data_IF_996444640020
#
_entry.id   IF_996444640020
#
_cell.length_a   1.000
_cell.length_b   1.000
_cell.length_c   1.000
_cell.angle_alpha   90.00
_cell.angle_beta   90.00
_cell.angle_gamma   90.00
#
_symmetry.space_group_name_H-M   'P 1'
#
loop_
_entity.id
_entity.type
_entity.pdbx_description
1 polymer ?
#
# COMPACT_ATOMS: atom_id res chain seq x y z
N UNK A 1 33.40 12.61 3.53
CA UNK A 1 32.72 12.31 2.42
C UNK A 1 31.37 11.72 2.02
N UNK A 2 30.56 12.18 1.27
CA UNK A 2 29.15 12.01 1.54
C UNK A 2 28.67 10.58 1.09
N UNK A 3 27.56 10.10 1.66
CA UNK A 3 26.95 8.78 1.56
C UNK A 3 26.51 8.46 0.17
N UNK A 4 27.10 7.97 -0.65
CA UNK A 4 26.88 7.81 -2.17
C UNK A 4 25.65 6.97 -2.26
N UNK A 5 25.58 6.03 -1.63
CA UNK A 5 24.34 5.35 -1.89
C UNK A 5 22.96 6.22 -1.62
N UNK A 6 23.08 7.50 -0.51
CA UNK A 6 22.35 8.32 -0.60
C UNK A 6 21.86 9.56 -1.64
N UNK A 7 23.08 9.94 -2.20
CA UNK A 7 23.10 11.16 -2.94
C UNK A 7 22.54 9.71 -4.53
N UNK A 8 23.01 8.66 -4.79
CA UNK A 8 22.04 8.21 -6.11
C UNK A 8 20.73 7.93 -5.49
N UNK A 9 20.01 7.67 -4.51
CA UNK A 9 18.99 7.36 -4.14
C UNK A 9 18.01 8.60 -4.67
N UNK A 10 18.27 9.86 -3.90
CA UNK A 10 17.95 11.12 -4.20
C UNK A 10 17.93 11.64 -5.36
N UNK A 11 18.90 11.15 -6.22
CA UNK A 11 19.14 11.77 -7.53
C UNK A 11 18.32 10.53 -8.79
N UNK A 12 17.69 9.29 -8.54
CA UNK A 12 16.90 8.79 -8.81
C UNK A 12 15.75 8.68 -8.47
N UNK A 13 14.13 9.48 -8.89
CA UNK A 13 13.20 9.96 -8.65
C UNK A 13 12.47 8.46 -9.28
N UNK A 14 11.55 8.05 -8.25
CA UNK A 14 10.87 6.80 -8.83
C UNK A 14 10.08 7.15 -9.97
N UNK A 15 9.77 6.43 -10.83
CA UNK A 15 8.93 6.79 -12.13
C UNK A 15 7.60 7.37 -12.01
N UNK A 16 7.07 6.73 -10.88
CA UNK A 16 5.84 8.02 -10.67
C UNK A 16 6.08 9.00 -10.55
N UNK A 17 7.26 9.45 -9.69
CA UNK A 17 7.93 10.96 -9.09
C UNK A 17 8.14 11.77 -10.67
N UNK A 18 8.33 11.07 -11.53
CA UNK A 18 8.77 11.51 -12.78
C UNK A 18 7.99 11.69 -13.67
N UNK A 19 7.24 10.69 -13.26
CA UNK A 19 5.96 10.91 -14.74
C UNK A 19 5.01 12.48 -13.99
N UNK A 20 4.63 12.39 -12.56
CA UNK A 20 4.06 13.62 -11.44
C UNK A 20 4.69 14.66 -12.23
N UNK A 21 6.04 14.90 -12.30
CA UNK A 21 6.95 15.92 -12.18
C UNK A 21 6.39 16.81 -14.36
N UNK A 22 6.62 15.26 -14.31
CA UNK A 22 6.28 15.82 -16.57
C UNK A 22 5.15 16.49 -16.48
N UNK A 23 4.04 15.78 -15.83
CA UNK A 23 2.50 16.30 -15.82
C UNK A 23 2.48 17.77 -15.77
N UNK A 24 2.85 17.46 -14.47
CA UNK A 24 2.70 19.07 -13.76
C UNK A 24 3.34 20.55 -15.17
N UNK A 25 4.21 20.19 -15.71
CA UNK A 25 5.04 21.03 -16.64
C UNK A 25 4.06 21.08 -17.70
N UNK A 26 3.45 19.73 -17.78
CA UNK A 26 3.01 19.54 -19.43
C UNK A 26 1.20 20.25 -19.29
N UNK A 27 1.11 20.19 -18.32
CA UNK A 27 -0.95 20.74 -17.81
C UNK A 27 -0.30 22.56 -18.14
N UNK A 28 0.93 22.74 -17.27
CA UNK A 28 1.10 24.03 -17.70
C UNK A 28 1.35 25.10 -19.37
N UNK A 29 1.75 23.97 -19.99
CA UNK A 29 2.24 24.31 -21.60
C UNK A 29 0.72 24.60 -22.07
N UNK A 30 -0.02 23.13 -22.01
CA UNK A 30 -1.22 22.82 -23.09
C UNK A 30 -2.28 23.24 -22.23
N UNK A 31 -2.74 23.16 -20.90
CA UNK A 31 -3.90 23.01 -20.30
C UNK A 31 -3.79 21.88 -19.45
N UNK A 32 -4.59 21.95 -18.10
CA UNK A 32 -4.72 20.91 -17.32
C UNK A 32 -5.70 19.76 -18.01
N UNK A 33 -6.87 19.69 -18.76
CA UNK A 33 -7.84 19.45 -19.55
C UNK A 33 -7.34 18.33 -21.14
N UNK A 34 -6.00 18.74 -21.16
CA UNK A 34 -5.21 18.13 -22.69
C UNK A 34 -4.33 16.69 -21.86
N UNK A 35 -4.29 16.78 -20.60
CA UNK A 35 -3.37 16.05 -20.18
C UNK A 35 -3.76 15.15 -18.83
N UNK A 36 -4.05 13.85 -19.35
CA UNK A 36 -4.36 12.53 -18.69
C UNK A 36 -3.53 12.19 -17.81
N UNK A 37 -3.29 12.52 -16.58
CA UNK A 37 -2.58 11.69 -15.51
C UNK A 37 -3.37 10.82 -14.71
N UNK A 38 -2.79 9.33 -15.10
CA UNK A 38 -3.19 8.76 -14.18
C UNK A 38 -1.45 7.94 -13.52
N UNK A 39 -0.56 8.59 -13.56
CA UNK A 39 0.77 8.28 -12.67
C UNK A 39 0.57 7.99 -11.27
N UNK A 40 -0.76 8.77 -10.51
CA UNK A 40 0.08 9.38 -8.90
C UNK A 40 -1.02 8.49 -8.26
N UNK A 41 -1.24 7.89 -7.30
CA UNK A 41 -2.51 6.76 -6.65
C UNK A 41 -2.53 7.50 -5.24
N UNK A 42 -2.84 9.24 -5.73
CA UNK A 42 -3.73 10.28 -4.81
C UNK A 42 -5.27 10.53 -5.13
N UNK A 43 -6.24 10.24 -3.45
CA UNK A 43 -7.38 9.69 -3.26
C UNK A 43 -7.99 11.30 -3.77
N UNK A 44 -8.71 11.15 -5.01
CA UNK A 44 -9.53 12.50 -5.45
C UNK A 44 -10.58 12.64 -4.83
N UNK A 45 -11.12 11.44 -4.09
CA UNK A 45 -13.01 11.90 -3.20
C UNK A 45 -12.43 12.37 -1.90
N UNK A 46 -13.59 13.45 -1.79
CA UNK A 46 -12.89 13.74 -0.10
C UNK A 46 -13.45 13.28 1.02
N UNK A 47 -12.59 13.57 1.79
CA UNK A 47 -12.78 12.74 3.14
C UNK A 47 -14.13 12.81 3.53
N UNK A 48 -14.72 11.69 4.52
CA UNK A 48 -16.02 11.90 5.06
C UNK A 48 -16.30 13.22 5.53
N UNK A 49 -17.47 13.54 6.01
CA UNK A 49 -17.71 14.77 6.47
C UNK A 49 -17.40 14.66 7.91
N UNK A 50 -17.83 13.57 8.46
CA UNK A 50 -17.78 13.44 9.80
C UNK A 50 -16.25 13.40 10.26
N UNK A 51 -15.19 13.75 9.52
CA UNK A 51 -13.94 14.09 9.67
C UNK A 51 -13.74 15.67 10.03
N UNK A 52 -13.94 16.35 9.46
CA UNK A 52 -14.22 17.97 9.15
C UNK A 52 -14.99 17.78 10.15
N UNK A 53 -16.01 17.42 10.87
CA UNK A 53 -17.21 18.03 11.91
C UNK A 53 -16.47 17.30 13.31
N UNK A 54 -15.59 16.65 12.95
CA UNK A 54 -14.96 16.08 14.66
C UNK A 54 -13.49 16.25 14.83
N UNK A 55 -12.81 17.28 13.47
CA UNK A 55 -11.96 17.91 13.95
C UNK A 55 -11.99 19.09 14.26
N UNK A 56 -13.44 20.13 13.87
CA UNK A 56 -13.66 21.07 14.45
C UNK A 56 -14.13 21.10 15.69
N UNK A 57 -14.69 19.78 16.15
CA UNK A 57 -15.38 19.71 17.38
C UNK A 57 -14.21 19.64 18.70
N UNK A 58 -12.81 19.14 18.50
CA UNK A 58 -11.90 19.02 19.01
C UNK A 58 -11.00 20.09 18.94
N UNK A 59 -11.08 20.44 18.10
CA UNK A 59 -10.44 22.31 18.08
C UNK A 59 -10.86 23.38 18.74
N UNK A 60 -12.56 23.12 19.52
CA UNK A 60 -13.19 23.81 19.51
C UNK A 60 -13.64 23.92 21.12
N UNK A 61 -13.64 22.55 21.48
CA UNK A 61 -13.46 21.71 23.10
C UNK A 61 -12.56 21.36 23.72
N UNK A 62 -11.55 20.91 23.34
CA UNK A 62 -10.42 20.43 23.70
C UNK A 62 -9.11 21.04 24.03
N UNK A 63 -8.22 21.44 25.54
CA UNK A 63 -7.33 22.26 25.93
C UNK A 63 -5.95 21.64 24.47
N UNK A 64 -5.73 23.53 23.98
CA UNK A 64 -4.75 23.26 22.92
C UNK A 64 -3.58 22.69 23.11
N UNK A 65 -2.91 22.66 24.51
CA UNK A 65 -1.52 21.61 24.74
C UNK A 65 -2.16 20.34 24.84
N UNK A 66 -3.25 20.06 25.14
CA UNK A 66 -3.40 18.08 24.78
C UNK A 66 -3.46 17.93 23.81
N UNK A 67 -4.36 18.82 22.82
CA UNK A 67 -4.21 18.47 21.59
C UNK A 67 -2.82 18.43 20.42
N UNK A 68 -2.12 19.15 20.86
CA UNK A 68 -0.74 19.07 20.22
C UNK A 68 0.40 19.04 21.21
N UNK A 69 -0.02 18.66 21.27
CA UNK A 69 1.32 18.23 22.72
C UNK A 69 1.82 16.84 22.13
N UNK A 70 3.17 16.43 22.97
CA UNK A 70 3.25 14.85 22.57
C UNK A 70 2.14 14.06 23.07
N UNK A 71 2.16 12.99 22.21
CA UNK A 71 1.58 11.74 23.06
C UNK A 71 2.64 10.78 23.63
N UNK A 72 1.96 9.41 24.22
CA UNK A 72 2.99 8.74 24.46
C UNK A 72 3.60 8.02 23.50
N UNK A 73 4.59 7.64 23.46
CA UNK A 73 5.61 7.37 22.58
C UNK A 73 4.94 5.98 21.47
N UNK A 74 4.39 4.82 22.26
CA UNK A 74 3.15 4.03 21.55
C UNK A 74 2.09 4.50 20.65
N UNK A 75 1.69 5.94 21.00
CA UNK A 75 0.62 6.63 20.58
C UNK A 75 -0.80 6.86 21.73
N UNK A 76 -1.41 7.23 21.40
CA UNK A 76 -2.77 7.64 22.27
C UNK A 76 -3.50 6.36 22.23
N UNK A 77 -3.41 6.30 23.87
CA UNK A 77 -4.19 4.82 24.54
C UNK A 77 -6.24 4.95 23.99
N UNK A 78 -6.63 5.91 23.69
CA UNK A 78 -7.57 6.16 23.32
C UNK A 78 -8.20 5.65 21.99
N UNK A 79 -6.75 6.08 20.46
CA UNK A 79 -6.72 5.77 19.39
C UNK A 79 -6.38 4.08 19.64
N UNK A 80 -5.52 3.74 19.93
CA UNK A 80 -4.87 2.03 20.42
C UNK A 80 -6.33 1.20 20.57
N UNK A 81 -6.96 1.96 21.78
CA UNK A 81 -8.40 1.18 22.28
C UNK A 81 -9.39 1.04 21.25
N UNK A 82 -9.56 2.43 20.16
CA UNK A 82 -10.93 2.02 19.24
C UNK A 82 -10.20 1.40 18.08
N UNK A 83 -8.75 1.13 17.83
CA UNK A 83 -8.32 0.34 16.53
C UNK A 83 -8.40 -0.99 16.87
N UNK A 84 -8.38 -1.77 18.02
CA UNK A 84 -8.23 -3.19 18.45
C UNK A 84 -9.93 -3.22 18.93
N UNK A 85 -10.64 -2.33 18.88
CA UNK A 85 -12.21 -2.58 19.23
C UNK A 85 -12.55 -2.95 18.03
N UNK A 86 -12.54 -1.82 17.32
CA UNK A 86 -12.81 -1.45 15.79
C UNK A 86 -12.36 -3.41 15.19
N UNK A 87 -11.27 -4.04 14.85
CA UNK A 87 -10.46 -4.71 14.61
C UNK A 87 -11.12 -5.79 14.85
N UNK A 88 -11.52 -5.99 16.03
CA UNK A 88 -12.05 -7.32 17.27
C UNK A 88 -13.50 -7.43 16.75
N UNK A 89 -14.37 -6.59 17.03
CA UNK A 89 -15.89 -6.61 16.77
C UNK A 89 -16.03 -7.01 15.17
N UNK A 90 -15.36 -6.52 14.30
CA UNK A 90 -15.32 -6.85 12.51
C UNK A 90 -14.78 -7.72 12.08
N UNK A 91 -13.43 -8.26 12.24
CA UNK A 91 -12.82 -9.98 11.94
C UNK A 91 -12.76 -10.75 13.07
N UNK A 92 -13.54 -10.67 14.43
CA UNK A 92 -13.88 -11.59 15.21
C UNK A 92 -12.25 -12.10 15.61
N UNK A 93 -11.20 -11.03 16.05
CA UNK A 93 -10.54 -11.05 16.41
C UNK A 93 -10.19 -11.01 17.71
N UNK A 94 -8.67 -11.33 18.41
CA UNK A 94 -8.65 -10.67 20.34
C UNK A 94 -7.37 -10.50 20.35
N UNK A 95 -7.04 -8.92 19.47
CA UNK A 95 -6.12 -7.54 19.15
C UNK A 95 -5.98 -7.52 20.52
N UNK A 96 -5.03 -6.65 21.01
CA UNK A 96 -4.56 -6.22 22.00
C UNK A 96 -4.27 -4.72 21.76
N UNK A 97 -4.26 -3.24 22.81
CA UNK A 97 -4.00 -2.46 22.40
C UNK A 97 -2.65 -2.13 23.14
N UNK A 98 -2.03 -2.63 23.97
CA UNK A 98 -0.77 -2.96 24.29
C UNK A 98 0.20 -3.25 23.09
N UNK A 99 -0.41 -4.31 21.76
CA UNK A 99 0.44 -4.19 20.83
C UNK A 99 0.30 -3.19 19.67
N UNK A 100 -0.48 -2.31 19.71
CA UNK A 100 -0.53 -1.37 18.58
C UNK A 100 0.57 -0.33 18.40
N UNK A 101 1.33 0.36 17.70
CA UNK A 101 2.29 1.19 17.66
C UNK A 101 1.59 2.29 16.48
N UNK A 102 1.43 3.48 16.98
CA UNK A 102 0.92 4.62 16.19
C UNK A 102 2.21 5.29 15.44
N UNK A 103 1.47 5.29 13.91
CA UNK A 103 2.90 5.57 12.94
C UNK A 103 2.36 6.74 11.71
N UNK A 104 3.23 7.27 11.88
CA UNK A 104 3.36 8.27 10.47
C UNK A 104 2.68 7.78 9.00
N UNK A 105 1.95 6.95 9.18
CA UNK A 105 1.30 6.01 7.70
C UNK A 105 2.39 4.68 7.49
N UNK A 106 1.90 4.40 6.74
CA UNK A 106 1.86 2.61 6.11
C UNK A 106 3.80 2.73 5.83
N UNK A 107 4.23 3.94 5.20
CA UNK A 107 5.52 3.58 4.90
C UNK A 107 6.41 3.96 6.17
N UNK A 108 5.66 4.36 7.29
CA UNK A 108 6.44 4.58 8.47
C UNK A 108 6.48 3.07 9.45
N UNK A 109 5.36 2.59 9.11
CA UNK A 109 4.89 1.10 9.66
C UNK A 109 5.90 0.29 9.24
N UNK A 110 6.33 -0.11 8.02
CA UNK A 110 6.94 -0.72 7.31
C UNK A 110 8.47 -0.64 8.04
N UNK A 111 8.80 0.34 7.50
CA UNK A 111 10.33 0.83 7.95
C UNK A 111 10.84 0.25 9.51
N UNK A 112 9.42 0.41 10.26
CA UNK A 112 9.48 0.74 11.83
C UNK A 112 9.76 -0.96 11.85
N UNK A 113 8.67 -1.61 10.86
CA UNK A 113 8.83 -3.49 11.54
C UNK A 113 10.03 -3.97 10.94
N UNK A 114 10.36 -4.13 9.63
CA UNK A 114 11.72 -3.84 9.02
C UNK A 114 12.95 -4.28 9.87
N UNK A 115 13.57 -2.76 10.08
CA UNK A 115 14.25 -2.68 11.40
C UNK A 115 14.17 -3.01 12.70
N UNK A 116 12.77 -3.35 13.23
CA UNK A 116 12.94 -4.48 14.53
C UNK A 116 12.74 -5.88 14.14
N UNK A 117 12.44 -6.03 12.93
CA UNK A 117 12.60 -8.03 12.76
C UNK A 117 13.63 -7.84 12.09
N UNK A 118 14.89 -7.63 11.25
CA UNK A 118 15.31 -7.62 10.38
C UNK A 118 16.83 -7.19 10.79
N UNK A 119 17.65 -8.60 10.70
CA UNK A 119 19.07 -8.51 10.74
C UNK A 119 20.25 -7.99 9.69
N UNK A 120 21.59 -7.91 9.84
CA UNK A 120 22.36 -7.72 8.52
C UNK A 120 21.98 -8.92 7.37
N UNK A 121 21.69 -9.09 6.83
CA UNK A 121 21.90 -10.33 5.51
C UNK A 121 20.51 -11.35 5.30
N UNK A 122 19.56 -10.73 6.38
CA UNK A 122 18.21 -11.83 6.60
C UNK A 122 17.58 -11.12 5.11
N UNK A 123 16.75 -12.21 5.02
CA UNK A 123 16.02 -12.06 3.66
C UNK A 123 14.55 -11.51 3.86
N UNK A 124 13.81 -10.56 2.83
CA UNK A 124 12.44 -10.31 2.93
C UNK A 124 12.02 -10.58 1.64
N UNK A 125 10.78 -11.93 1.89
CA UNK A 125 10.34 -11.70 0.04
C UNK A 125 9.19 -11.26 0.18
N UNK A 126 8.74 -10.08 -1.28
CA UNK A 126 7.89 -9.92 -1.70
C UNK A 126 7.57 -10.47 -3.03
N UNK A 127 6.19 -10.24 -3.15
CA UNK A 127 5.37 -10.82 -4.35
C UNK A 127 4.90 -9.64 -5.50
N UNK A 128 6.08 -9.79 -6.21
CA UNK A 128 5.34 -9.11 -8.07
C UNK A 128 3.93 -9.35 -8.22
N UNK A 129 3.10 -8.38 -8.51
CA UNK A 129 3.95 -6.97 -9.29
C UNK A 129 4.08 -6.24 -7.31
N UNK A 130 5.22 -5.91 -7.16
CA UNK A 130 4.94 -4.96 -5.95
C UNK A 130 4.90 -3.81 -5.20
N UNK A 131 4.88 -2.94 -4.66
CA UNK A 131 5.16 -1.30 -4.22
C UNK A 131 6.78 -1.15 -4.64
N UNK A 132 6.91 -0.54 -5.52
CA UNK A 132 8.70 -0.06 -5.86
C UNK A 132 9.09 -0.22 -4.39
N UNK A 133 8.80 1.43 -3.62
CA UNK A 133 9.46 1.22 -2.06
C UNK A 133 9.82 0.33 -1.48
N UNK A 134 9.34 -0.88 -1.18
CA UNK A 134 9.49 -2.02 -0.94
C UNK A 134 11.06 -2.29 -0.66
N UNK A 135 11.77 -1.97 -1.85
CA UNK A 135 13.05 -2.47 -2.25
C UNK A 135 14.00 -1.66 -1.40
N UNK A 136 13.30 0.19 -1.31
CA UNK A 136 14.34 0.79 -0.48
C UNK A 136 14.24 0.57 0.75
N UNK A 137 13.25 0.51 1.30
CA UNK A 137 12.89 -0.26 2.93
C UNK A 137 13.47 -1.37 3.50
N UNK A 138 13.38 -2.52 2.59
CA UNK A 138 14.48 -4.08 2.68
C UNK A 138 15.48 -3.71 3.18
N UNK A 139 16.51 -3.17 1.49
CA UNK A 139 17.29 -2.58 1.45
C UNK A 139 18.23 -1.46 2.96
N UNK A 140 17.68 -0.57 3.00
CA UNK A 140 17.78 0.29 4.16
C UNK A 140 17.67 -0.57 5.41
N UNK A 141 17.06 -1.34 5.53
CA UNK A 141 17.17 -1.88 6.85
C UNK A 141 18.60 -2.94 7.04
N UNK A 142 19.04 -3.17 5.79
CA UNK A 142 19.79 -4.37 5.78
C UNK A 142 19.72 -5.67 5.39
N UNK A 143 18.54 -5.76 5.28
CA UNK A 143 18.03 -7.06 4.42
C UNK A 143 18.16 -7.17 3.04
N UNK A 144 17.60 -8.23 2.39
CA UNK A 144 18.10 -8.84 1.03
C UNK A 144 16.55 -9.17 0.34
N UNK A 145 16.06 -7.76 -0.53
CA UNK A 145 14.99 -8.82 -1.22
C UNK A 145 14.76 -9.34 -1.83
N UNK A 146 13.76 -10.51 -1.49
CA UNK A 146 13.78 -12.10 -2.87
C UNK A 146 12.53 -11.55 -3.18
N UNK A 147 12.33 -11.49 -4.41
CA UNK A 147 11.19 -11.37 -5.43
C UNK A 147 10.87 -12.76 -5.58
N UNK A 148 9.60 -12.95 -5.21
CA UNK A 148 8.60 -14.18 -5.85
C UNK A 148 7.42 -13.71 -6.82
N UNK A 149 7.75 -14.58 -7.95
CA UNK A 149 6.56 -14.58 -9.14
C UNK A 149 5.28 -14.70 -8.53
N UNK A 150 4.09 -14.43 -9.69
CA UNK A 150 2.69 -14.61 -9.42
C UNK A 150 2.23 -15.76 -10.74
N UNK A 151 1.15 -16.08 -9.99
CA UNK A 151 0.18 -17.00 -10.91
C UNK A 151 -0.43 -16.10 -12.29
N UNK A 152 -0.08 -16.01 -13.56
CA UNK A 152 -0.40 -15.33 -14.60
C UNK A 152 -2.15 -15.14 -14.75
N UNK A 153 -2.85 -15.62 -14.20
CA UNK A 153 -4.31 -15.89 -14.39
C UNK A 153 -5.48 -14.73 -12.85
N UNK A 154 -4.76 -15.62 -12.46
CA UNK A 154 -4.75 -15.26 -10.69
C UNK A 154 -4.41 -14.01 -10.18
N UNK A 155 -3.39 -13.26 -10.67
CA UNK A 155 -2.16 -12.76 -10.19
C UNK A 155 -1.68 -13.01 -8.32
N UNK A 156 -2.26 -13.84 -7.62
CA UNK A 156 -1.95 -14.10 -6.80
C UNK A 156 -0.10 -14.92 -6.85
N UNK A 157 0.33 -14.90 -5.33
CA UNK A 157 1.65 -15.06 -5.41
C UNK A 157 1.74 -16.83 -5.89
N UNK A 158 2.90 -17.13 -7.04
CA UNK A 158 2.97 -18.68 -7.26
C UNK A 158 3.52 -19.46 -6.12
N UNK A 159 2.83 -20.03 -5.89
CA UNK A 159 3.02 -20.88 -4.35
C UNK A 159 4.45 -22.16 -4.27
N UNK A 160 4.44 -22.45 -5.65
CA UNK A 160 5.54 -23.02 -6.26
C UNK A 160 6.87 -22.78 -5.96
N UNK A 161 6.87 -21.58 -6.78
CA UNK A 161 7.99 -20.40 -6.57
C UNK A 161 8.45 -20.06 -4.87
N UNK A 162 7.65 -19.91 -4.05
CA UNK A 162 7.20 -19.03 -2.94
C UNK A 162 8.32 -20.07 -2.13
N UNK A 163 7.67 -21.12 -2.29
CA UNK A 163 8.11 -22.68 -1.35
C UNK A 163 9.65 -22.82 -1.83
N UNK A 164 10.54 -22.65 -3.21
CA UNK A 164 11.45 -22.57 -3.50
C UNK A 164 12.34 -22.00 -2.41
N UNK A 165 12.00 -20.21 -2.40
CA UNK A 165 12.72 -19.01 -2.01
C UNK A 165 12.82 -19.10 -0.27
N UNK A 166 12.39 -19.49 0.05
CA UNK A 166 12.03 -19.65 1.52
C UNK A 166 13.37 -20.54 1.77
N UNK A 167 14.28 -20.12 2.51
CA UNK A 167 15.43 -20.74 3.23
C UNK A 167 16.00 -19.91 4.75
N UNK A 168 16.70 -20.55 5.06
CA UNK A 168 17.14 -20.46 6.72
C UNK A 168 17.70 -18.78 6.92
N UNK A 169 17.80 -18.04 5.70
CA UNK A 169 17.79 -16.29 6.37
C UNK A 169 16.26 -15.61 5.86
N UNK A 170 15.50 -16.95 5.36
CA UNK A 170 14.31 -15.92 5.30
C UNK A 170 13.76 -15.55 6.65
N UNK A 171 13.21 -14.14 6.71
CA UNK A 171 12.81 -13.64 8.10
C UNK A 171 11.69 -12.95 8.15
N UNK A 172 10.85 -12.52 6.74
CA UNK A 172 9.82 -11.91 6.50
C UNK A 172 9.11 -12.31 5.13
N UNK A 173 8.27 -12.11 5.66
CA UNK A 173 7.81 -11.95 3.99
C UNK A 173 6.33 -10.96 3.90
N UNK A 174 6.37 -10.00 2.82
CA UNK A 174 5.28 -8.98 3.22
C UNK A 174 4.18 -8.69 1.66
N UNK A 175 2.83 -8.86 2.43
CA UNK A 175 1.85 -8.77 1.66
C UNK A 175 0.92 -7.63 1.21
N UNK A 176 0.34 -7.65 0.00
CA UNK A 176 -0.13 -6.33 -0.13
C UNK A 176 -1.42 -6.19 -1.07
N UNK A 177 -2.39 -6.55 0.08
CA UNK A 177 -4.03 -6.78 -0.52
C UNK A 177 -4.96 -6.46 -0.01
N UNK A 178 -5.84 -5.42 -0.29
CA UNK A 178 -5.46 -5.19 -2.25
C UNK A 178 -4.26 -4.43 -2.57
N UNK A 179 -4.20 -5.24 -3.69
CA UNK A 179 -2.73 -4.84 -4.40
C UNK A 179 -2.42 -3.66 -4.87
N UNK A 180 -1.15 -3.15 -4.69
CA UNK A 180 -0.77 -2.25 -5.61
C UNK A 180 0.45 -2.78 -6.36
N UNK A 181 0.42 -2.80 -7.71
CA UNK A 181 -0.40 -1.71 -9.04
C UNK A 181 -1.33 -2.90 -9.62
N UNK A 182 -1.88 -3.87 -8.81
CA UNK A 182 -2.92 -4.81 -10.30
C UNK A 182 -4.48 -4.49 -9.38
N UNK A 183 -4.81 -4.37 -7.93
CA UNK A 183 -5.62 -4.43 -7.20
C UNK A 183 -6.19 -5.37 -7.23
N UNK A 184 -5.69 -6.83 -7.27
CA UNK A 184 -6.21 -7.82 -6.70
C UNK A 184 -5.78 -7.97 -5.38
N UNK A 185 -7.46 -8.74 -5.01
CA UNK A 185 -7.39 -9.24 -3.32
C UNK A 185 -6.99 -10.60 -3.40
N UNK A 186 -5.83 -11.22 -2.62
CA UNK A 186 -5.23 -12.28 -2.36
C UNK A 186 -6.58 -13.15 -1.38
N UNK A 187 -6.85 -14.42 -2.12
CA UNK A 187 -8.52 -15.13 -1.62
C UNK A 187 -7.54 -15.79 -0.63
N UNK A 188 -8.54 -16.33 0.53
CA UNK A 188 -8.29 -16.53 1.48
C UNK A 188 -7.76 -18.03 1.37
N UNK A 189 -8.13 -19.00 0.52
CA UNK A 189 -7.16 -20.11 0.16
C UNK A 189 -5.71 -20.14 -0.02
N UNK A 190 -5.38 -18.85 -0.89
CA UNK A 190 -4.11 -18.45 -0.91
C UNK A 190 -3.20 -18.15 0.64
N UNK A 191 -3.86 -17.08 1.21
CA UNK A 191 -3.68 -16.63 2.69
C UNK A 191 -3.25 -17.93 3.28
N UNK A 192 -4.30 -18.67 3.00
CA UNK A 192 -4.25 -20.36 3.79
C UNK A 192 -2.67 -20.91 3.71
N UNK A 193 -2.51 -21.22 2.60
CA UNK A 193 -1.60 -22.12 1.44
C UNK A 193 -0.18 -21.32 2.17
N UNK A 194 0.17 -19.87 2.13
CA UNK A 194 0.71 -18.97 2.78
C UNK A 194 1.08 -19.61 4.02
N UNK A 195 0.37 -19.38 5.03
CA UNK A 195 0.43 -19.59 6.06
C UNK A 195 1.21 -21.14 6.53
N UNK A 196 0.05 -22.38 6.15
CA UNK A 196 0.82 -23.61 5.46
C UNK A 196 1.86 -23.51 5.93
N UNK A 197 2.27 -23.03 4.70
CA UNK A 197 3.66 -23.34 4.36
C UNK A 197 4.70 -22.62 4.82
N UNK A 198 4.65 -21.37 5.65
CA UNK A 198 5.70 -20.63 6.59
C UNK A 198 5.63 -21.86 7.83
N UNK A 199 4.07 -22.25 8.53
CA UNK A 199 4.45 -22.63 9.54
C UNK A 199 5.61 -24.28 9.56
N UNK A 200 5.05 -24.66 8.01
CA UNK A 200 6.10 -25.85 7.58
C UNK A 200 7.40 -25.20 7.57
N UNK A 201 8.16 -24.36 7.05
CA UNK A 201 9.36 -24.08 7.18
C UNK A 201 10.14 -23.45 8.50
N UNK A 202 9.13 -22.75 9.21
CA UNK A 202 9.68 -22.68 10.89
C UNK A 202 9.75 -23.81 11.14
N UNK A 203 9.25 -25.08 11.29
CA UNK A 203 9.83 -26.31 12.16
C UNK A 203 11.04 -26.77 10.98
N UNK A 204 10.86 -26.65 9.79
CA UNK A 204 12.14 -27.03 9.32
C UNK A 204 13.33 -26.57 9.34
N UNK A 205 13.52 -25.37 9.67
CA UNK A 205 14.50 -24.23 10.30
C UNK A 205 14.67 -24.24 11.58
N UNK A 206 14.00 -24.58 12.23
CA UNK A 206 14.03 -24.11 13.53
C UNK A 206 13.97 -22.34 13.75
N UNK A 207 13.12 -21.75 13.29
CA UNK A 207 13.38 -20.51 13.50
C UNK A 207 11.58 -19.61 13.03
N UNK A 208 11.56 -18.61 13.68
CA UNK A 208 10.65 -17.58 13.73
C UNK A 208 10.79 -16.87 11.96
N UNK A 209 9.36 -16.80 11.27
CA UNK A 209 9.21 -16.13 9.82
C UNK A 209 8.15 -15.64 10.23
N UNK A 210 8.05 -14.45 9.87
CA UNK A 210 6.89 -13.24 10.28
C UNK A 210 6.50 -13.23 8.64
N UNK A 211 4.82 -13.03 8.61
CA UNK A 211 3.75 -12.53 7.63
C UNK A 211 3.46 -10.71 7.96
N UNK A 212 3.82 -9.71 7.22
CA UNK A 212 3.78 -8.67 7.14
C UNK A 212 2.87 -7.99 6.25
N UNK A 213 1.55 -7.74 6.47
CA UNK A 213 0.23 -7.06 5.33
C UNK A 213 0.53 -5.71 5.41
N UNK A 214 0.75 -5.22 4.38
CA UNK A 214 1.03 -3.46 4.19
C UNK A 214 -0.64 -3.37 3.73
N UNK A 215 -1.74 -2.74 4.51
CA UNK A 215 -3.24 -3.13 4.23
C UNK A 215 -3.40 -1.34 4.28
N UNK A 216 -2.92 -0.48 3.22
CA UNK A 216 -3.75 0.98 2.87
C UNK A 216 -4.93 1.10 2.32
N UNK A 217 -5.32 0.01 1.30
CA UNK A 217 -6.33 -0.16 0.36
C UNK A 217 -7.60 -1.03 1.23
N UNK A 218 -7.17 -1.59 2.03
CA UNK A 218 -8.56 -2.30 3.09
C UNK A 218 -9.87 -2.39 3.24
N UNK A 219 -10.06 -0.98 3.12
CA UNK A 219 -11.70 -0.86 2.75
C UNK A 219 -12.07 -0.29 1.47
N UNK A 220 -11.18 -0.33 0.67
CA UNK A 220 -11.18 -0.44 -0.59
C UNK A 220 -11.68 -1.46 -1.85
N UNK A 221 -12.64 -1.94 -1.65
CA UNK A 221 -13.56 -2.95 -2.10
C UNK A 221 -14.27 -2.89 -2.72
N UNK A 222 -14.65 -3.46 -3.86
CA UNK A 222 -15.70 -3.61 -4.92
C UNK A 222 -16.36 -4.89 -4.77
N UNK A 223 -17.51 -4.94 -5.17
CA UNK A 223 -18.51 -6.10 -5.33
C UNK A 223 -18.78 -7.18 -4.11
N UNK A 224 -18.42 -6.52 -2.90
CA UNK A 224 -18.60 -7.19 -1.71
C UNK A 224 -17.67 -8.57 -1.20
N UNK A 225 -16.33 -8.38 -2.47
CA UNK A 225 -15.35 -8.91 -1.76
C UNK A 225 -14.87 -8.95 -0.24
N UNK A 226 -14.50 -10.16 0.05
CA UNK A 226 -13.55 -10.16 1.54
C UNK A 226 -11.99 -10.28 1.15
N UNK A 227 -11.24 -9.13 2.24
CA UNK A 227 -10.83 -9.38 2.23
C UNK A 227 -9.48 -9.99 3.64
N UNK A 228 -8.89 -11.19 3.69
CA UNK A 228 -8.98 -11.96 4.56
C UNK A 228 -7.45 -11.06 5.79
N UNK A 229 -8.21 -10.84 6.87
CA UNK A 229 -7.59 -10.73 8.11
C UNK A 229 -6.70 -11.34 8.77
N UNK A 230 -5.01 -11.47 8.05
CA UNK A 230 -3.68 -11.86 8.54
C UNK A 230 -3.92 -12.70 9.55
N UNK A 231 -4.09 -12.02 10.97
CA UNK A 231 -3.84 -12.98 12.26
C UNK A 231 -4.60 -13.72 12.63
N UNK A 232 -5.68 -13.96 11.90
CA UNK A 232 -6.99 -15.75 12.17
C UNK A 232 -6.02 -16.65 11.02
N UNK A 233 -5.02 -16.28 10.34
CA UNK A 233 -4.56 -17.22 9.61
C UNK A 233 -3.31 -17.58 10.06
N UNK A 234 -2.14 -16.54 10.58
CA UNK A 234 -0.70 -17.05 10.81
C UNK A 234 -0.85 -16.00 11.92
N UNK A 235 -0.22 -17.13 12.71
CA UNK A 235 -0.02 -16.46 14.15
C UNK A 235 1.37 -15.36 13.95
N UNK A 236 2.20 -15.17 13.86
CA UNK A 236 3.68 -14.42 13.33
C UNK A 236 3.45 -13.39 12.33
N UNK A 237 1.99 -12.95 12.92
CA UNK A 237 1.80 -11.62 11.69
C UNK A 237 1.72 -10.10 12.30
N UNK A 238 2.17 -9.42 11.42
CA UNK A 238 2.06 -7.72 11.87
C UNK A 238 1.43 -7.16 10.61
N UNK A 239 0.44 -6.24 10.99
CA UNK A 239 -0.34 -5.75 10.44
C UNK A 239 -0.17 -3.82 10.21
N UNK A 240 0.74 -3.70 8.89
CA UNK A 240 1.07 -1.53 8.75
C UNK A 240 -0.62 -1.41 7.75
N UNK A 241 -1.03 -0.69 8.60
CA UNK A 241 -2.17 -0.24 8.10
C UNK A 241 -1.97 1.66 8.25
N UNK A 242 -3.03 2.37 7.06
CA UNK A 242 -2.86 3.58 6.63
C UNK A 242 -4.65 4.32 6.74
N UNK A 243 -4.48 5.36 7.31
CA UNK A 243 -5.85 6.08 7.04
C UNK A 243 -5.57 7.20 5.51
N UNK A 244 -4.83 6.86 4.81
CA UNK A 244 -4.78 7.82 3.82
C UNK A 244 -5.72 7.40 3.12
N UNK A 245 -6.00 6.30 2.19
CA UNK A 245 -6.80 5.69 1.49
C UNK A 245 -8.49 5.61 1.85
N UNK A 246 -8.38 4.94 3.44
CA UNK A 246 -10.15 4.80 3.49
C UNK A 246 -10.51 6.04 3.71
N UNK A 247 -9.37 7.35 4.62
CA UNK A 247 -10.27 8.80 4.89
C UNK A 247 -10.07 9.27 4.07
N UNK A 248 -9.12 8.94 2.99
CA UNK A 248 -8.95 10.25 2.34
C UNK A 248 -7.74 11.04 2.87
N UNK A 249 -6.82 10.88 3.66
CA UNK A 249 -6.20 11.79 4.43
C UNK A 249 -4.94 11.55 4.17
N UNK A 250 -4.39 11.42 2.99
CA UNK A 250 -2.81 10.99 3.12
C UNK A 250 -1.68 12.08 3.12
N UNK A 251 -2.16 13.24 3.59
CA UNK A 251 -1.36 14.67 3.86
C UNK A 251 -1.14 14.45 5.19
N UNK A 252 -1.80 13.71 5.71
CA UNK A 252 -1.97 13.91 7.73
C UNK A 252 -1.03 12.62 8.48
N UNK A 253 -0.34 11.99 7.52
CA UNK A 253 0.74 10.85 7.58
C UNK A 253 -0.19 10.15 8.84
N UNK A 254 -1.12 9.53 9.04
CA UNK A 254 -1.75 8.87 10.18
C UNK A 254 -1.54 7.55 9.70
N UNK A 255 -1.10 6.67 10.58
CA UNK A 255 -2.25 4.98 10.85
C UNK A 255 -1.13 4.45 11.34
N UNK A 256 -0.95 2.99 11.56
CA UNK A 256 -0.90 2.30 12.66
C UNK A 256 0.44 0.34 12.45
N UNK A 257 1.25 0.37 13.12
CA UNK A 257 1.42 -1.03 13.13
C UNK A 257 0.94 -1.94 14.35
N UNK A 258 0.60 -2.79 13.83
CA UNK A 258 -0.43 -3.94 14.87
C UNK A 258 1.25 -4.97 14.37
N UNK A 259 1.06 -5.60 16.06
CA UNK A 259 1.54 -7.06 16.36
C UNK A 259 0.44 -8.37 16.79
N UNK A 260 0.22 -8.93 16.00
CA UNK A 260 -0.68 -9.94 16.12
C UNK A 260 -0.53 -10.33 17.68
N UNK A 261 -1.69 -10.78 18.53
CA UNK A 261 -1.47 -10.60 19.98
C UNK A 261 -1.00 -12.47 20.16
N UNK A 262 -0.95 -13.32 19.29
CA UNK A 262 -0.19 -14.80 18.94
C UNK A 262 0.96 -14.79 18.90
N UNK A 263 1.39 -14.00 18.15
CA UNK A 263 2.88 -13.55 17.57
C UNK A 263 3.96 -14.28 18.77
N UNK A 264 5.38 -14.97 18.43
CA UNK A 264 5.74 -15.68 19.09
C UNK A 264 6.53 -14.13 19.82
N UNK A 265 6.46 -14.22 21.13
CA UNK A 265 7.21 -13.12 21.83
C UNK A 265 6.35 -11.78 21.80
N UNK A 266 5.54 -11.63 21.55
CA UNK A 266 4.30 -10.32 21.00
C UNK A 266 4.93 -9.53 21.68
N UNK A 267 5.22 -9.17 23.27
CA UNK A 267 5.38 -8.31 23.96
C UNK A 267 6.70 -7.62 23.60
N UNK A 268 7.57 -8.64 23.29
CA UNK A 268 9.07 -8.51 22.91
C UNK A 268 9.00 -7.40 21.63
N UNK A 269 8.80 -8.44 21.03
CA UNK A 269 8.32 -7.69 19.31
C UNK A 269 8.16 -6.65 19.37
N UNK A 270 6.79 -6.10 20.33
CA UNK A 270 6.83 -4.45 20.21
C UNK A 270 7.50 -3.56 21.08
N UNK A 271 8.55 -4.23 21.94
CA UNK A 271 9.49 -3.38 22.47
C UNK A 271 10.55 -3.06 21.73
N UNK A 272 10.63 -4.31 20.69
CA UNK A 272 11.77 -3.96 19.59
C UNK A 272 11.39 -3.01 17.92
N UNK A 273 9.91 -2.79 18.22
CA UNK A 273 9.34 -1.68 17.48
C UNK A 273 9.28 -0.42 17.95
N UNK A 274 9.25 -0.55 18.76
CA UNK A 274 9.08 1.10 19.90
C UNK A 274 10.70 1.45 19.59
N UNK A 275 11.55 0.76 20.00
CA UNK A 275 12.99 0.56 19.69
C UNK A 275 13.36 1.68 18.34
N UNK A 276 12.75 0.36 17.19
CA UNK A 276 12.99 1.12 15.76
C UNK A 276 12.47 2.09 15.56
N UNK A 277 10.88 2.80 15.96
CA UNK A 277 10.35 3.83 16.07
C UNK A 277 11.33 4.57 16.70
N UNK A 278 12.13 4.89 17.81
CA UNK A 278 12.76 5.69 18.01
C UNK A 278 13.87 5.92 17.48
N UNK A 279 14.94 4.95 17.15
CA UNK A 279 15.92 4.83 15.94
C UNK A 279 15.87 5.50 14.74
N UNK A 280 14.91 5.44 14.52
CA UNK A 280 13.96 6.27 13.12
C UNK A 280 13.73 7.74 13.18
N UNK A 281 13.62 8.06 14.60
CA UNK A 281 13.31 9.52 14.37
C UNK A 281 11.96 9.81 14.72
N UNK A 282 10.64 8.74 14.11
CA UNK A 282 9.51 8.40 14.94
C UNK A 282 8.88 8.60 16.13
N UNK A 283 9.04 9.76 16.61
CA UNK A 283 8.86 10.04 18.37
C UNK A 283 7.68 9.93 18.32
N UNK A 284 6.74 10.07 17.94
CA UNK A 284 5.28 9.96 17.83
C UNK A 284 4.85 10.23 16.56
N UNK A 285 3.29 9.88 16.14
CA UNK A 285 2.51 9.87 15.06
C UNK A 285 1.86 11.82 15.98
N UNK A 286 1.12 12.50 14.70
CA UNK A 286 0.36 13.50 15.01
C UNK A 286 -0.33 13.47 15.45
N UNK A 287 -0.24 14.46 16.96
CA UNK A 287 -1.34 14.45 17.67
C UNK A 287 -2.86 14.01 17.63
N UNK A 288 -2.99 15.53 17.25
CA UNK A 288 -4.27 15.87 16.40
C UNK A 288 -5.40 14.98 15.84
N UNK A 289 -4.36 14.12 14.82
CA UNK A 289 -5.19 13.18 14.20
C UNK A 289 -5.48 11.98 14.78
N UNK A 290 -4.59 11.17 15.76
CA UNK A 290 -4.66 10.52 16.78
C UNK A 290 -5.63 10.86 17.41
N UNK A 291 -6.03 11.91 18.14
CA UNK A 291 -7.48 12.17 19.10
C UNK A 291 -8.55 11.86 18.31
N UNK A 292 -8.44 12.45 16.63
CA UNK A 292 -9.66 12.22 15.75
C UNK A 292 -10.04 10.61 15.90
N UNK A 293 -9.02 9.31 16.04
CA UNK A 293 -9.06 8.19 15.46
C UNK A 293 -10.43 7.43 16.02
N UNK A 294 -10.62 7.62 17.36
CA UNK A 294 -12.33 7.03 18.17
C UNK A 294 -13.23 7.59 17.65
N UNK A 295 -13.44 8.45 16.55
CA UNK A 295 -14.44 9.20 16.26
C UNK A 295 -15.01 8.57 14.93
N UNK A 296 -13.77 8.45 14.04
CA UNK A 296 -14.20 7.94 12.65
C UNK A 296 -13.09 6.77 11.99
N UNK A 297 -13.15 6.02 12.72
CA UNK A 297 -12.63 4.24 12.80
C UNK A 297 -13.94 3.63 12.05
N UNK A 298 -13.34 2.87 11.07
CA UNK A 298 -14.44 2.14 10.25
C UNK A 298 -15.13 3.35 9.19
N UNK A 299 -14.91 4.57 9.54
CA UNK A 299 -15.75 5.22 8.24
C UNK A 299 -14.55 5.03 6.96
N UNK A 300 -15.21 5.78 5.74
CA UNK A 300 -14.78 5.53 4.37
C UNK A 300 -15.62 6.89 3.57
N UNK A 301 -14.19 6.98 2.93
CA UNK A 301 -14.84 7.89 1.95
C UNK A 301 -15.80 7.57 1.08
N UNK A 302 -16.13 8.10 -0.11
CA UNK A 302 -17.04 7.61 -0.88
C UNK A 302 -16.39 6.60 -1.74
N UNK A 303 -16.45 5.30 -1.64
CA UNK A 303 -15.98 4.61 -2.49
C UNK A 303 -16.47 3.94 -4.00
N UNK A 304 -18.27 4.45 -3.86
CA UNK A 304 -18.91 4.44 -5.32
C UNK A 304 -18.50 5.07 -6.60
N UNK A 305 -17.54 6.14 -6.18
CA UNK A 305 -17.31 7.36 -7.32
C UNK A 305 -15.84 6.43 -8.00
N UNK A 306 -15.72 5.53 -6.99
CA UNK A 306 -13.60 4.81 -7.66
C UNK A 306 -14.19 3.73 -8.30
N UNK A 307 -15.41 2.77 -7.56
CA UNK A 307 -16.07 1.92 -8.34
C UNK A 307 -16.64 2.55 -9.81
N UNK A 308 -17.25 3.30 -10.05
CA UNK A 308 -17.84 4.01 -10.92
C UNK A 308 -16.84 4.40 -11.91
N UNK A 309 -15.34 5.14 -11.82
CA UNK A 309 -14.51 5.40 -12.74
C UNK A 309 -14.00 4.05 -12.59
N UNK A 310 -13.50 2.95 -11.94
CA UNK A 310 -13.16 1.75 -12.38
C UNK A 310 -14.01 1.25 -13.71
N UNK A 311 -15.70 1.10 -13.39
CA UNK A 311 -16.35 0.56 -14.53
C UNK A 311 -15.96 1.34 -16.11
N UNK A 312 -16.08 2.54 -15.91
CA UNK A 312 -15.42 3.70 -16.82
C UNK A 312 -14.34 3.49 -17.88
N UNK A 313 -13.87 3.69 -17.00
CA UNK A 313 -12.06 2.99 -17.53
C UNK A 313 -11.87 1.73 -17.83
N UNK A 314 -12.15 0.81 -17.15
CA UNK A 314 -12.13 -0.67 -17.60
C UNK A 314 -13.09 -0.43 -19.18
N UNK A 315 -14.28 -0.72 -19.11
CA UNK A 315 -14.70 -0.34 -20.08
C UNK A 315 -14.93 0.52 -21.78
N UNK A 316 -13.96 1.40 -21.52
CA UNK A 316 -13.18 2.62 -22.38
C UNK A 316 -12.07 1.77 -23.04
N UNK A 317 -11.30 0.86 -22.46
CA UNK A 317 -10.05 0.18 -22.78
C UNK A 317 -10.50 -0.96 -23.27
N UNK A 318 -11.39 -1.65 -22.83
CA UNK A 318 -11.94 -3.25 -23.43
C UNK A 318 -12.40 -2.62 -25.19
N UNK A 319 -13.25 -1.50 -24.97
CA UNK A 319 -13.88 -1.28 -25.99
C UNK A 319 -12.48 -1.21 -27.63
N UNK A 320 -11.56 -0.13 -26.84
CA UNK A 320 -10.46 -0.07 -27.53
C UNK A 320 -10.06 -1.20 -28.46
N UNK A 321 -9.55 -2.02 -26.82
CA UNK A 321 -8.94 -3.39 -27.54
C UNK A 321 -7.96 -3.78 -26.28
N UNK A 322 -7.78 -3.01 -25.53
CA UNK A 322 -6.73 -3.39 -24.32
C UNK A 322 -7.27 -4.27 -23.82
N UNK A 323 -6.30 -5.29 -23.48
CA UNK A 323 -6.48 -6.49 -22.23
C UNK A 323 -6.05 -5.65 -20.62
N UNK A 324 -7.12 -6.07 -19.61
CA UNK A 324 -7.34 -5.44 -18.40
C UNK A 324 -7.25 -6.27 -17.41
N UNK A 325 -6.74 -6.40 -16.64
CA UNK A 325 -6.27 -7.43 -15.63
C UNK A 325 -7.51 -6.48 -14.35
N UNK A 326 -8.35 -7.25 -14.06
CA UNK A 326 -9.52 -6.73 -13.62
C UNK A 326 -9.56 -6.70 -11.92
N UNK A 327 -9.54 -5.21 -11.30
CA UNK A 327 -9.12 -4.90 -10.00
C UNK A 327 -10.44 -5.68 -8.92
N UNK A 328 -10.25 -5.95 -7.82
CA UNK A 328 -11.24 -6.07 -6.83
C UNK A 328 -11.09 -5.26 -5.63
N UNK A 329 -10.16 -4.23 -5.59
CA UNK A 329 -9.79 -3.36 -4.73
C UNK A 329 -8.82 -2.05 -4.95
N UNK A 330 -8.45 -1.40 -4.07
CA UNK A 330 -7.68 -0.48 -4.57
C UNK A 330 -8.19 0.84 -5.24
N UNK A 331 -7.33 1.24 -6.13
CA UNK A 331 -8.45 2.21 -7.04
C UNK A 331 -6.94 2.29 -8.83
N UNK A 332 -6.18 0.99 -8.63
CA UNK A 332 -5.78 1.14 -9.79
C UNK A 332 -5.47 0.09 -10.48
N UNK A 333 -5.48 0.34 -11.77
CA UNK A 333 -6.09 -0.37 -13.44
C UNK A 333 -4.43 -1.04 -13.51
N UNK A 334 -4.66 -2.35 -13.81
CA UNK A 334 -2.85 -3.08 -14.70
C UNK A 334 -3.51 -3.45 -15.73
N UNK A 335 -2.89 -2.75 -16.44
CA UNK A 335 -3.00 -3.05 -18.09
C UNK A 335 -1.82 -3.54 -18.83
N UNK A 336 -2.01 -4.72 -19.91
CA UNK A 336 -1.11 -4.95 -21.02
C UNK A 336 -0.48 -3.96 -21.82
N UNK A 337 0.85 -3.88 -21.76
CA UNK A 337 1.33 -3.10 -22.88
C UNK A 337 1.27 -3.68 -23.97
N UNK A 338 1.52 -2.99 -25.00
CA UNK A 338 0.98 -3.63 -26.42
C UNK A 338 2.16 -3.93 -27.03
N UNK A 339 3.53 -3.58 -26.23
CA UNK A 339 4.65 -3.79 -26.53
C UNK A 339 5.71 -4.60 -25.74
N UNK A 340 6.25 -5.41 -25.72
CA UNK A 340 7.25 -5.96 -24.59
C UNK A 340 8.14 -5.05 -23.41
N UNK A 341 7.96 -3.87 -24.37
CA UNK A 341 8.92 -2.73 -23.14
C UNK A 341 7.99 -1.96 -22.77
N UNK A 342 7.52 -2.42 -21.36
CA UNK A 342 6.70 -1.22 -20.62
C UNK A 342 7.32 0.18 -20.64
N UNK A 343 8.06 0.09 -20.66
CA UNK A 343 8.54 1.38 -20.34
C UNK A 343 8.52 2.59 -22.06
N UNK A 344 8.97 1.68 -22.78
CA UNK A 344 9.33 2.38 -24.27
C UNK A 344 7.23 2.45 -24.45
N UNK A 345 6.59 1.74 -24.40
CA UNK A 345 5.20 1.72 -23.90
C UNK A 345 4.78 3.16 -23.33
N UNK A 346 4.85 3.20 -22.04
CA UNK A 346 4.82 4.45 -21.43
C UNK A 346 4.78 5.55 -21.42
N UNK A 347 6.68 5.80 -22.63
CA UNK A 347 7.05 7.13 -22.66
C UNK A 347 6.27 7.13 -24.17
N UNK A 348 6.16 6.17 -25.75
CA UNK A 348 5.25 6.67 -26.31
C UNK A 348 3.88 6.87 -26.11
N UNK A 349 2.83 6.68 -24.78
CA UNK A 349 2.07 7.28 -24.39
C UNK A 349 2.08 8.60 -24.33
N UNK A 350 3.22 9.12 -23.48
CA UNK A 350 2.86 10.36 -23.18
C UNK A 350 3.21 10.84 -24.67
N UNK A 351 3.45 11.22 -25.76
CA UNK A 351 3.28 11.72 -26.96
C UNK A 351 1.91 12.08 -27.25
N UNK A 352 0.81 11.11 -26.56
CA UNK A 352 -0.55 11.18 -26.86
C UNK A 352 -1.39 11.86 -25.46
N UNK A 353 -0.25 12.51 -23.92
CA UNK A 353 -0.56 13.28 -23.14
C UNK A 353 -1.26 11.79 -22.09
N UNK A 354 -0.78 10.87 -22.10
CA UNK A 354 -1.17 9.73 -21.39
C UNK A 354 0.41 9.61 -20.17
N UNK A 355 0.00 9.56 -18.83
CA UNK A 355 0.99 9.18 -18.18
C UNK A 355 0.69 7.88 -17.26
N UNK A 356 1.14 6.54 -17.89
CA UNK A 356 1.09 5.61 -17.39
C UNK A 356 2.06 5.31 -16.58
N UNK A 357 2.31 4.53 -15.48
CA UNK A 357 3.38 3.57 -15.32
C UNK A 357 3.98 2.05 -15.49
N UNK A 358 4.83 2.64 -16.08
CA UNK A 358 5.58 1.09 -16.27
C UNK A 358 6.00 0.18 -15.29
N UNK A 359 5.30 -1.03 -15.63
CA UNK A 359 5.56 -2.13 -14.85
C UNK A 359 6.85 -2.66 -14.47
N UNK A 360 7.62 -2.19 -15.31
CA UNK A 360 8.65 -3.03 -15.02
C UNK A 360 9.72 -2.25 -13.21
N UNK A 361 8.88 -1.43 -12.77
CA UNK A 361 9.43 -0.72 -12.08
C UNK A 361 8.37 -1.58 -10.47
N UNK A 362 7.35 -2.19 -10.74
CA UNK A 362 6.98 -3.12 -9.75
C UNK A 362 7.92 -4.42 -9.91
N UNK A 363 8.68 -4.80 -10.47
CA UNK A 363 9.26 -6.43 -10.73
C UNK A 363 8.23 -7.04 -11.48
N UNK A 364 7.40 -6.41 -12.35
CA UNK A 364 6.99 -7.14 -13.63
C UNK A 364 7.10 -6.47 -15.07
N UNK A 365 7.58 -7.28 -16.35
CA UNK A 365 7.33 -6.27 -17.26
C UNK A 365 6.21 -6.64 -18.09
N UNK A 366 5.84 -5.67 -19.25
CA UNK A 366 4.98 -5.91 -20.17
C UNK A 366 3.78 -5.59 -19.44
N UNK A 367 3.30 -4.93 -18.64
CA UNK A 367 1.95 -3.99 -18.19
C UNK A 367 2.74 -2.52 -17.74
N UNK A 368 1.56 -1.59 -17.29
CA UNK A 368 1.06 -0.36 -17.39
C UNK A 368 0.01 -0.61 -16.19
N UNK A 369 0.68 0.25 -15.00
CA UNK A 369 -0.46 0.78 -14.17
C UNK A 369 -1.14 2.07 -13.98
N UNK A 370 -2.29 1.89 -14.24
CA UNK A 370 -2.80 3.43 -14.37
C UNK A 370 -4.24 3.56 -12.98
N UNK A 371 -3.69 4.47 -12.42
CA UNK A 371 -4.36 4.92 -10.89
C UNK A 371 -6.06 5.21 -11.84
N UNK A 372 -7.14 5.17 -11.19
CA UNK A 372 -8.23 5.62 -11.78
C UNK A 372 -8.94 6.43 -10.56
N UNK A 373 -8.33 6.83 -9.54
CA UNK A 373 -8.40 7.95 -8.17
C UNK A 373 -8.63 9.55 -9.28
N UNK A 374 -9.03 9.78 -10.03
CA UNK A 374 -9.06 10.82 -10.98
C UNK A 374 -10.51 11.49 -10.85
N UNK A 375 -10.91 12.58 -11.81
CA UNK A 375 -12.09 12.63 -12.23
C UNK A 375 -12.67 12.35 -13.12
N UNK A 376 -14.14 11.27 -13.04
CA UNK A 376 -14.86 10.52 -14.10
C UNK A 376 -14.69 11.54 -15.71
N UNK A 377 -14.69 12.68 -15.46
CA UNK A 377 -14.49 13.91 -16.70
C UNK A 377 -13.02 13.49 -17.70
N UNK A 378 -12.17 13.25 -16.69
CA UNK A 378 -10.38 12.97 -17.17
C UNK A 378 -10.97 11.32 -17.71
N UNK A 379 -11.44 10.62 -17.10
CA UNK A 379 -11.36 9.39 -18.21
C UNK A 379 -12.11 9.36 -19.12
N UNK A 380 -13.35 9.97 -18.81
CA UNK A 380 -14.02 10.10 -20.81
C UNK A 380 -13.24 10.82 -21.57
N UNK A 381 -13.05 11.97 -21.40
CA UNK A 381 -11.83 12.80 -22.40
C UNK A 381 -10.21 12.16 -22.69
N UNK A 382 -10.03 10.77 -21.86
CA UNK A 382 -8.98 10.60 -22.57
C UNK A 382 -9.60 9.06 -23.45
N UNK A 383 -10.61 8.71 -23.70
CA UNK A 383 -11.04 8.09 -24.76
C UNK A 383 -10.10 7.93 -26.50
N UNK A 384 -9.75 9.62 -26.92
CA UNK A 384 -9.40 9.35 -27.86
C UNK A 384 -8.00 9.24 -28.25
N UNK A 385 -7.58 9.90 -26.86
CA UNK A 385 -5.85 9.51 -26.86
C UNK A 385 -5.15 8.29 -26.62
N UNK A 386 -6.15 7.32 -25.98
CA UNK A 386 -6.29 5.85 -25.45
C UNK A 386 -6.05 5.16 -26.97
N UNK A 387 -7.30 5.33 -27.46
CA UNK A 387 -7.60 5.15 -29.15
C UNK A 387 -6.65 5.43 -30.31
N UNK A 388 -6.19 6.53 -29.93
CA UNK A 388 -4.69 6.63 -31.11
C UNK A 388 -3.69 6.42 -30.51
N UNK A 389 -2.98 6.00 -29.34
CA UNK A 389 -1.99 5.66 -28.59
C UNK A 389 -2.13 3.59 -29.15
N UNK A 390 -3.64 3.20 -29.31
CA UNK A 390 -3.44 1.89 -29.73
C UNK A 390 -3.45 1.66 -31.12
N UNK A 391 -4.06 2.79 -32.39
CA UNK A 391 -3.85 2.28 -33.41
C UNK A 391 -2.53 2.60 -33.97
N UNK A 392 -1.79 3.03 -33.12
CA UNK A 392 -0.37 3.44 -33.23
C UNK A 392 0.56 2.17 -33.39
N UNK A 393 0.01 1.47 -32.76
CA UNK A 393 0.63 -0.45 -33.22
C UNK A 393 -0.09 -0.98 -33.72
N UNK A 394 -1.34 -0.88 -35.00
CA UNK A 394 -1.39 -1.52 -35.77
C UNK A 394 -1.12 -1.22 -37.03
#
# INVERSE_FOLDING_TARGET
MINEKMVNLGKQPSVIRELFEFGKRRKEEIGEENVFDFSLGNPSVPAPLVVKKELINLLEKEDPTFLHGYTSAMGDEKAREAIVTYINSKYHCKEKKELVYMTCGAAASLTIALKALCNQDDESIVFAPFFPEYRVFIENSGCKIVVCGFDKNTFEPDMIELEKLINEKTKLLIINSPNNPSGVIYSKECIEKIASLLRSKQKEYNKEIYLLADEPYRELVYNQEEVPYITKYYDNSLVAYSFSKSLSLPGERIGYLLVGNKCFQANSLFYAICGAGRSLGYVCAPSLFQHLIPSVIGKTSNIDDYKENLKELSSLLEEIGYEVVHPQGAFYLFVKALEEDDNEFSKRAREYNLLLVPSTSFGVKGYVRIAYCVSLKQIKNSYNAFKELYMSYL
#
